data_IF_210485976544
#
_entry.id   IF_210485976544
#
_cell.length_a   1.000
_cell.length_b   1.000
_cell.length_c   1.000
_cell.angle_alpha   90.00
_cell.angle_beta   90.00
_cell.angle_gamma   90.00
#
_symmetry.space_group_name_H-M   'P 1'
#
loop_
_entity.id
_entity.type
_entity.pdbx_description
1 polymer ?
#
# COMPACT_ATOMS: atom_id res chain seq x y z
N UNK A 1 6.90 9.53 -1.04
CA UNK A 1 5.45 9.56 -0.91
C UNK A 1 4.39 10.87 -1.29
N UNK A 2 4.06 10.98 -2.07
CA UNK A 2 3.47 12.41 -2.84
C UNK A 2 1.81 12.33 -2.09
N UNK A 3 0.70 12.68 -1.76
CA UNK A 3 -0.79 13.25 -1.09
C UNK A 3 -1.64 12.15 -2.61
N UNK A 4 -1.21 12.23 -3.39
CA UNK A 4 -1.82 11.06 -4.48
C UNK A 4 -1.39 9.74 -4.67
N UNK A 5 -0.48 9.65 -4.25
CA UNK A 5 -0.39 8.43 -4.08
C UNK A 5 -1.26 7.25 -2.94
N UNK A 6 -1.78 7.98 -1.94
CA UNK A 6 -2.82 7.90 -1.06
C UNK A 6 -4.40 7.61 -1.40
N UNK A 7 -4.28 8.83 -1.97
CA UNK A 7 -5.63 9.35 -2.34
C UNK A 7 -5.93 8.18 -3.67
N UNK A 8 -5.25 8.46 -4.78
CA UNK A 8 -6.44 7.28 -5.63
C UNK A 8 -6.78 5.77 -4.76
N UNK A 9 -5.95 5.26 -4.56
CA UNK A 9 -6.13 3.97 -3.65
C UNK A 9 -7.50 3.81 -2.88
N UNK A 10 -7.58 5.25 -2.50
CA UNK A 10 -8.79 5.80 -1.01
C UNK A 10 -9.56 5.37 -1.88
N UNK A 11 -9.80 6.51 -3.04
CA UNK A 11 -10.68 6.66 -3.84
C UNK A 11 -11.49 5.39 -4.96
N UNK A 12 -10.54 4.31 -5.19
CA UNK A 12 -10.69 3.01 -5.69
C UNK A 12 -11.31 2.25 -4.46
N UNK A 13 -11.30 2.08 -3.29
CA UNK A 13 -12.41 1.62 -2.10
C UNK A 13 -13.07 1.71 -1.80
N UNK A 14 -13.31 3.26 -1.97
CA UNK A 14 -14.49 3.77 -1.71
C UNK A 14 -15.23 4.04 -3.22
N UNK A 15 -15.13 3.29 -4.00
CA UNK A 15 -15.95 3.60 -5.58
C UNK A 15 -16.88 2.11 -5.94
N UNK A 16 -17.45 1.69 -6.79
CA UNK A 16 -18.47 0.82 -7.19
C UNK A 16 -17.12 -0.36 -7.39
N UNK A 17 -16.19 -0.04 -8.07
CA UNK A 17 -15.16 -0.87 -8.35
C UNK A 17 -14.49 -2.03 -7.58
N UNK A 18 -14.53 -1.83 -5.91
CA UNK A 18 -14.44 -1.64 -5.20
C UNK A 18 -15.54 -2.63 -4.44
N UNK A 19 -16.52 -2.67 -5.31
CA UNK A 19 -17.56 -3.48 -4.29
C UNK A 19 -17.94 -4.71 -3.75
N UNK A 20 -16.96 -5.54 -4.26
CA UNK A 20 -16.47 -7.06 -3.52
C UNK A 20 -15.16 -7.00 -2.75
N UNK A 21 -15.01 -5.93 -2.50
CA UNK A 21 -13.99 -5.85 -1.08
C UNK A 21 -14.46 -5.43 -0.11
N UNK A 22 -14.34 -6.15 1.27
CA UNK A 22 -14.44 -5.78 2.49
C UNK A 22 -13.88 -6.58 3.43
N UNK A 23 -13.22 -5.83 4.37
CA UNK A 23 -12.59 -6.05 6.10
C UNK A 23 -10.82 -6.67 5.31
N UNK A 24 -10.70 -6.29 3.90
CA UNK A 24 -9.01 -6.07 3.57
C UNK A 24 -8.55 -4.62 3.92
N UNK A 25 -7.13 -4.90 4.45
CA UNK A 25 -7.00 -3.84 4.36
C UNK A 25 -5.65 -3.85 2.78
N UNK A 26 -5.42 -2.63 2.15
CA UNK A 26 -4.77 -2.25 1.19
C UNK A 26 -3.87 -1.21 1.58
N UNK A 27 -2.76 -2.03 1.58
CA UNK A 27 -0.99 -1.58 2.33
C UNK A 27 -0.51 -0.64 0.47
N UNK A 28 -0.16 0.41 1.02
CA UNK A 28 0.38 1.52 -0.28
C UNK A 28 1.55 2.11 0.96
N UNK A 29 2.46 1.25 0.60
CA UNK A 29 3.88 2.13 1.10
C UNK A 29 4.98 1.78 0.64
N UNK A 30 5.08 2.02 -0.85
CA UNK A 30 6.21 1.59 -1.61
C UNK A 30 6.79 0.24 -1.60
N UNK A 31 6.27 -0.61 -1.39
CA UNK A 31 7.06 -1.96 -1.00
C UNK A 31 7.43 -2.51 0.32
N UNK A 32 7.70 -1.30 1.52
CA UNK A 32 7.89 -1.64 2.54
C UNK A 32 7.80 -3.14 3.51
N UNK A 33 6.34 -3.32 3.73
CA UNK A 33 5.57 -4.13 3.82
C UNK A 33 6.26 -5.55 3.31
N UNK A 34 6.17 -5.35 1.74
CA UNK A 34 6.08 -6.80 0.98
C UNK A 34 8.02 -7.62 1.14
N UNK A 35 8.34 -7.16 2.16
CA UNK A 35 9.71 -7.94 2.65
C UNK A 35 11.16 -7.64 1.70
N UNK A 36 10.88 -6.35 1.49
CA UNK A 36 12.56 -5.63 1.14
C UNK A 36 13.36 -5.40 2.51
N UNK A 37 14.16 -6.52 2.84
CA UNK A 37 15.36 -6.33 3.72
C UNK A 37 15.59 -4.71 3.18
N UNK A 38 16.22 -4.37 4.03
CA UNK A 38 16.97 -2.82 3.75
C UNK A 38 17.99 -3.56 4.10
N UNK A 39 19.08 -3.76 3.27
CA UNK A 39 20.54 -3.89 2.86
C UNK A 39 21.36 -3.31 3.92
N UNK A 40 20.83 -2.59 4.59
CA UNK A 40 22.08 -2.13 5.93
C UNK A 40 21.89 -3.28 6.80
N UNK A 41 21.23 -3.78 7.21
CA UNK A 41 21.77 -4.95 8.41
C UNK A 41 22.47 -5.88 7.63
N UNK A 42 22.35 -6.33 6.55
CA UNK A 42 23.59 -7.43 6.31
C UNK A 42 25.06 -7.52 6.15
N UNK A 43 25.47 -6.03 6.58
CA UNK A 43 26.15 -5.51 6.15
C UNK A 43 27.38 -5.11 8.10
N UNK A 44 26.92 -5.06 8.74
CA UNK A 44 27.07 -5.53 10.45
C UNK A 44 27.39 -6.84 11.21
#
# INVERSE_FOLDING_TARGET
>A
AEPHEIAKPAVFLASDDASFITGAALVVDGGMTAGKRFELFDSI
#
